data_IF_234794107879
#
_entry.id   IF_234794107879
#
_cell.length_a   1.000
_cell.length_b   1.000
_cell.length_c   1.000
_cell.angle_alpha   90.00
_cell.angle_beta   90.00
_cell.angle_gamma   90.00
#
_symmetry.space_group_name_H-M   'P 1'
#
loop_
_entity.id
_entity.type
_entity.pdbx_description
1 polymer ?
#
# COMPACT_ATOMS: atom_id res chain seq x y z
N UNK A 1 -10.32 0.06 -22.14
CA UNK A 1 -9.63 0.84 -21.40
C UNK A 1 -9.55 0.92 -20.11
N UNK A 2 -8.02 0.85 -20.00
CA UNK A 2 -7.30 0.08 -18.59
C UNK A 2 -8.00 1.37 -17.39
N UNK A 3 -8.11 0.19 -16.30
CA UNK A 3 -8.94 0.83 -14.99
C UNK A 3 -8.61 1.93 -14.19
N UNK A 4 -6.81 2.47 -14.52
CA UNK A 4 -6.14 3.21 -13.41
C UNK A 4 -5.07 3.52 -14.13
N UNK A 5 -4.10 4.71 -13.69
CA UNK A 5 -3.12 5.06 -14.34
C UNK A 5 -1.83 4.42 -13.57
N UNK A 6 -1.68 4.52 -12.44
CA UNK A 6 -1.14 4.03 -11.27
C UNK A 6 -1.91 3.43 -10.50
N UNK A 7 -0.67 2.57 -9.80
CA UNK A 7 -1.04 2.13 -8.44
C UNK A 7 0.00 2.20 -7.60
N UNK A 8 -0.52 2.09 -6.01
CA UNK A 8 0.37 2.16 -5.01
C UNK A 8 -0.22 1.03 -3.86
N UNK A 9 0.86 0.38 -3.48
CA UNK A 9 0.57 -1.07 -2.37
C UNK A 9 1.01 -0.52 -1.13
N UNK A 10 0.16 -0.45 -0.02
CA UNK A 10 -0.06 -0.01 0.91
C UNK A 10 -0.22 -0.98 1.84
N UNK A 11 0.15 -1.56 2.69
CA UNK A 11 0.39 -2.80 3.60
C UNK A 11 1.72 -2.81 4.65
N UNK A 12 1.36 -3.55 5.87
CA UNK A 12 2.23 -4.26 6.75
C UNK A 12 3.32 -5.13 5.83
N UNK A 13 4.52 -5.39 6.28
CA UNK A 13 6.06 -5.65 5.92
C UNK A 13 5.62 -6.87 5.27
N UNK A 14 4.71 -8.45 5.91
CA UNK A 14 4.80 -9.52 5.29
C UNK A 14 3.65 -9.87 4.66
N UNK A 15 2.36 -8.94 4.44
CA UNK A 15 1.54 -8.77 3.45
C UNK A 15 1.67 -8.18 1.70
N UNK A 16 2.40 -7.10 2.06
CA UNK A 16 3.52 -6.41 0.86
C UNK A 16 4.61 -7.21 0.07
N UNK A 17 4.72 -7.95 0.63
CA UNK A 17 5.53 -9.32 0.03
C UNK A 17 5.04 -10.63 -1.11
N UNK A 18 3.36 -10.71 0.23
CA UNK A 18 2.51 -11.61 -0.70
C UNK A 18 1.73 -11.16 -2.09
N UNK A 19 1.23 -9.60 -1.91
CA UNK A 19 1.00 -9.12 -2.58
C UNK A 19 1.63 -8.40 -4.08
N UNK A 20 3.15 -8.32 -3.46
CA UNK A 20 3.85 -8.53 -4.78
C UNK A 20 4.12 -9.40 -5.88
N UNK A 21 4.30 -10.93 -5.18
CA UNK A 21 4.37 -11.74 -5.72
C UNK A 21 2.95 -12.17 -6.92
N UNK A 22 2.08 -11.59 -6.09
CA UNK A 22 0.54 -11.95 -7.00
C UNK A 22 0.13 -11.12 -7.68
N UNK A 23 0.66 -10.03 -7.92
CA UNK A 23 0.15 -9.10 -8.77
C UNK A 23 -0.28 -9.74 -10.15
N UNK A 24 -0.98 -9.48 -11.12
CA UNK A 24 -0.98 -9.88 -12.35
C UNK A 24 -0.02 -8.28 -13.17
N UNK A 25 0.17 -9.26 -14.49
CA UNK A 25 1.07 -8.30 -15.20
C UNK A 25 0.87 -7.11 -15.23
N UNK A 26 -0.20 -6.81 -15.89
CA UNK A 26 -1.43 -5.40 -16.06
C UNK A 26 -0.76 -4.51 -14.81
N UNK A 27 -0.87 -4.89 -13.49
CA UNK A 27 -0.85 -3.93 -12.11
C UNK A 27 0.81 -4.16 -11.98
N UNK A 28 1.39 -5.07 -11.78
CA UNK A 28 2.32 -5.00 -11.70
C UNK A 28 3.72 -4.05 -12.65
N UNK A 29 3.13 -3.67 -13.76
CA UNK A 29 3.49 -2.64 -14.32
C UNK A 29 3.08 -1.45 -14.57
N UNK A 30 1.68 -1.25 -13.56
CA UNK A 30 1.27 0.09 -12.51
C UNK A 30 1.80 0.26 -11.67
N UNK A 31 2.67 -0.41 -11.10
CA UNK A 31 2.65 -0.29 -9.57
C UNK A 31 3.73 1.15 -9.37
N UNK A 32 3.85 2.01 -8.64
CA UNK A 32 4.61 3.22 -9.20
C UNK A 32 5.45 3.39 -7.15
N UNK A 33 4.77 2.92 -6.58
CA UNK A 33 4.82 2.64 -5.07
C UNK A 33 4.52 2.17 -4.03
N UNK A 34 5.75 1.29 -3.26
CA UNK A 34 5.51 0.51 -2.36
C UNK A 34 5.38 1.26 -0.26
N UNK A 35 4.24 1.06 -0.11
CA UNK A 35 4.26 1.82 1.21
C UNK A 35 4.41 1.07 2.44
N UNK A 36 5.42 0.74 2.95
CA UNK A 36 5.15 -0.11 4.33
C UNK A 36 4.73 0.40 5.57
N UNK A 37 3.17 0.82 5.87
CA UNK A 37 2.26 1.04 6.59
C UNK A 37 1.84 -0.18 7.41
N UNK A 38 2.12 -0.34 8.71
CA UNK A 38 1.57 -1.33 9.74
C UNK A 38 0.77 -0.38 10.78
N UNK A 39 -0.34 0.17 10.44
CA UNK A 39 -1.36 0.51 11.32
C UNK A 39 -2.70 -0.54 12.16
N UNK A 40 -2.05 -1.68 11.62
CA UNK A 40 -3.20 -2.39 12.33
C UNK A 40 -2.88 -2.97 13.90
N UNK A 41 -2.41 -2.13 14.15
CA UNK A 41 -2.21 -1.65 16.03
C UNK A 41 -2.19 -0.41 16.26
N UNK A 42 -2.29 0.43 15.52
CA UNK A 42 -2.42 1.86 15.68
C UNK A 42 -3.94 1.97 16.22
N UNK A 43 -4.48 3.23 17.08
CA UNK A 43 -5.69 3.51 17.76
C UNK A 43 -5.73 4.93 16.47
N UNK A 44 -7.35 4.86 16.69
CA UNK A 44 -7.30 5.98 15.90
C UNK A 44 -6.90 7.28 15.69
N UNK A 45 -6.28 7.73 17.12
CA UNK A 45 -6.21 8.90 17.51
C UNK A 45 -4.45 8.82 17.49
N UNK A 46 -4.14 7.81 17.33
CA UNK A 46 -2.44 7.62 17.43
C UNK A 46 -2.31 7.41 15.26
N UNK A 47 -3.20 7.12 14.39
CA UNK A 47 -3.38 7.22 13.29
C UNK A 47 -3.56 8.69 12.80
N UNK A 48 -4.65 9.62 13.39
CA UNK A 48 -4.67 11.12 12.95
C UNK A 48 -3.52 11.90 13.33
N UNK A 49 -2.80 11.72 14.45
CA UNK A 49 -1.17 12.22 14.60
C UNK A 49 -0.15 11.65 13.43
N UNK A 50 -0.44 10.48 13.33
CA UNK A 50 0.82 10.47 12.02
C UNK A 50 0.82 10.33 10.76
N UNK A 51 -1.22 10.96 10.39
CA UNK A 51 -1.34 11.25 9.50
C UNK A 51 -0.35 12.95 9.09
N UNK A 52 -0.75 13.16 10.00
CA UNK A 52 -0.81 15.04 9.83
C UNK A 52 0.64 15.46 10.00
N UNK A 53 1.44 14.18 10.26
CA UNK A 53 2.97 14.35 10.17
C UNK A 53 3.49 13.89 8.73
N UNK A 54 2.99 13.56 7.62
CA UNK A 54 3.24 13.35 6.33
C UNK A 54 2.76 14.15 5.54
#
# INVERSE_FOLDING_TARGET
AGAFKSLVLCAPPRPLGLLRENLSAPARERLSQVLAKDYLHASAEELEQRLRAE
#
